data_IF_339412108265
#
_entry.id   IF_339412108265
#
_cell.length_a   1.000
_cell.length_b   1.000
_cell.length_c   1.000
_cell.angle_alpha   90.00
_cell.angle_beta   90.00
_cell.angle_gamma   90.00
#
_symmetry.space_group_name_H-M   'P 1'
#
loop_
_entity.id
_entity.type
_entity.pdbx_description
1 polymer ?
#
# COMPACT_ATOMS: atom_id res chain seq x y z
N UNK A 1 46.34 8.07 45.92
CA UNK A 1 47.25 8.62 44.48
C UNK A 1 47.92 7.76 44.14
N UNK A 2 47.38 7.15 42.69
CA UNK A 2 48.84 6.83 41.73
C UNK A 2 47.97 6.28 40.77
N UNK A 3 47.37 6.90 39.15
CA UNK A 3 48.34 6.84 38.47
C UNK A 3 48.30 5.48 37.57
N UNK A 4 47.31 5.24 36.51
CA UNK A 4 48.01 4.94 35.34
C UNK A 4 46.67 4.28 34.56
N UNK A 5 46.63 4.07 33.25
CA UNK A 5 46.35 3.16 32.28
C UNK A 5 45.13 2.21 32.29
N UNK A 6 43.95 1.77 31.58
CA UNK A 6 43.67 2.50 29.89
C UNK A 6 42.07 1.51 30.00
N UNK A 7 41.74 2.35 28.75
CA UNK A 7 42.34 2.41 27.37
C UNK A 7 40.86 2.93 26.10
N UNK A 8 41.01 4.56 26.29
CA UNK A 8 39.47 4.55 25.33
C UNK A 8 39.67 3.96 24.57
N UNK A 9 38.82 2.95 23.90
CA UNK A 9 38.97 2.38 22.46
C UNK A 9 37.72 3.60 21.50
N UNK A 10 38.11 4.20 21.63
CA UNK A 10 37.24 5.41 20.49
C UNK A 10 36.93 4.63 18.89
N UNK A 11 36.18 4.03 18.80
CA UNK A 11 35.46 3.13 17.65
C UNK A 11 35.02 4.76 17.10
N UNK A 12 36.03 5.18 15.91
CA UNK A 12 35.50 6.14 14.94
C UNK A 12 34.31 5.38 14.26
N UNK A 13 33.06 5.44 14.16
CA UNK A 13 32.06 5.04 12.85
C UNK A 13 32.41 5.72 11.33
N UNK A 14 33.37 5.10 10.57
CA UNK A 14 33.57 5.30 9.55
C UNK A 14 32.18 5.14 8.62
N UNK A 15 31.02 5.90 8.43
CA UNK A 15 30.25 5.46 7.41
C UNK A 15 30.94 5.65 5.93
N UNK A 16 31.09 4.27 5.58
CA UNK A 16 31.52 3.98 4.32
C UNK A 16 30.52 4.61 3.57
N UNK A 17 30.41 5.67 2.38
CA UNK A 17 28.93 5.88 1.67
C UNK A 17 29.19 5.01 0.63
N UNK A 18 28.00 3.99 0.13
CA UNK A 18 28.32 3.11 -1.25
C UNK A 18 27.21 4.73 -1.74
N UNK A 19 28.40 5.25 -2.52
CA UNK A 19 28.45 5.85 -3.90
C UNK A 19 27.80 4.55 -4.93
N UNK A 20 26.15 4.90 -5.36
CA UNK A 20 25.51 3.91 -6.44
C UNK A 20 26.45 4.35 -7.58
N UNK A 21 27.51 4.10 -8.09
CA UNK A 21 27.40 4.02 -9.39
C UNK A 21 26.70 3.67 -10.70
N UNK A 22 26.00 4.43 -11.01
CA UNK A 22 24.91 3.66 -12.50
C UNK A 22 25.98 3.13 -13.18
N UNK A 23 25.99 1.94 -13.33
CA UNK A 23 26.67 1.04 -14.34
C UNK A 23 24.65 0.84 -15.42
N UNK A 24 25.59 1.77 -16.70
CA UNK A 24 24.96 1.34 -18.05
C UNK A 24 25.54 0.10 -18.77
N UNK A 25 24.47 -1.12 -17.67
CA UNK A 25 24.54 -2.29 -19.02
C UNK A 25 23.98 -2.32 -19.96
N UNK A 26 24.59 -2.08 -21.22
CA UNK A 26 23.75 -2.65 -22.17
C UNK A 26 24.04 -3.86 -22.22
N UNK A 27 22.61 -4.51 -22.12
CA UNK A 27 22.49 -5.61 -22.33
C UNK A 27 21.97 -5.61 -23.84
N UNK A 28 22.41 -6.34 -24.68
CA UNK A 28 21.71 -6.23 -25.88
C UNK A 28 21.19 -8.02 -25.75
N UNK A 29 19.82 -7.80 -25.78
CA UNK A 29 19.19 -8.95 -25.46
C UNK A 29 18.61 -8.71 -26.73
N UNK A 30 18.76 -9.87 -27.85
CA UNK A 30 18.64 -10.20 -29.35
C UNK A 30 16.12 -10.03 -28.92
N UNK A 31 15.82 -9.04 -29.83
CA UNK A 31 14.59 -9.65 -29.96
C UNK A 31 14.01 -11.22 -30.09
N UNK A 32 14.05 -12.05 -29.62
CA UNK A 32 12.80 -12.59 -29.91
C UNK A 32 11.76 -12.03 -30.16
N UNK A 33 10.90 -11.37 -31.65
CA UNK A 33 9.84 -11.73 -31.47
C UNK A 33 8.86 -12.72 -31.78
N UNK A 34 8.55 -13.33 -30.38
CA UNK A 34 7.00 -14.35 -30.40
C UNK A 34 6.52 -13.39 -31.04
N UNK A 35 5.52 -13.70 -32.30
CA UNK A 35 4.53 -13.15 -31.91
C UNK A 35 3.34 -14.06 -31.36
N UNK A 36 3.23 -13.77 -30.67
CA UNK A 36 1.69 -14.26 -29.87
C UNK A 36 1.19 -13.31 -29.21
N UNK A 37 -0.54 -13.08 -29.49
CA UNK A 37 -1.40 -11.89 -28.85
C UNK A 37 -1.49 -12.35 -27.53
N UNK A 38 -0.62 -11.90 -26.93
CA UNK A 38 -0.88 -12.04 -24.93
C UNK A 38 -0.60 -11.02 -24.83
N UNK A 39 -1.70 -11.04 -23.21
CA UNK A 39 -1.13 -9.39 -22.54
C UNK A 39 0.52 -9.48 -22.56
N UNK A 40 0.77 -8.78 -21.89
CA UNK A 40 1.80 -7.98 -21.16
C UNK A 40 1.62 -7.99 -19.75
N UNK A 41 2.32 -9.01 -19.30
CA UNK A 41 1.80 -9.55 -17.56
C UNK A 41 2.93 -8.42 -16.87
N UNK A 42 2.41 -7.23 -16.73
CA UNK A 42 2.30 -6.26 -15.78
C UNK A 42 2.42 -6.81 -14.99
N UNK A 43 3.31 -6.78 -13.52
CA UNK A 43 3.38 -7.23 -12.43
C UNK A 43 2.16 -5.99 -11.28
N UNK A 44 1.82 -6.85 -10.53
CA UNK A 44 0.89 -5.84 -9.26
C UNK A 44 1.52 -4.91 -9.01
N UNK A 45 2.38 -5.08 -8.43
CA UNK A 45 3.46 -4.19 -7.99
C UNK A 45 3.43 -2.74 -9.34
N UNK A 46 4.36 -3.13 -10.76
CA UNK A 46 4.31 -2.40 -11.62
C UNK A 46 3.04 -1.35 -11.97
N UNK A 47 1.99 -2.41 -11.71
CA UNK A 47 0.64 -2.01 -12.04
C UNK A 47 0.03 -0.50 -11.05
N UNK A 48 0.04 -1.02 -9.75
CA UNK A 48 -0.19 0.02 -8.19
C UNK A 48 0.66 1.13 -8.92
N UNK A 49 2.41 0.98 -9.08
CA UNK A 49 2.63 2.47 -9.13
C UNK A 49 2.53 3.10 -10.39
N UNK A 50 1.85 2.41 -11.28
CA UNK A 50 1.65 2.95 -13.04
C UNK A 50 -0.06 4.17 -12.16
N UNK A 51 -0.76 2.93 -11.65
CA UNK A 51 -2.12 3.87 -11.33
C UNK A 51 -1.71 5.02 -10.44
N UNK A 52 -1.13 4.43 -9.15
CA UNK A 52 -0.85 6.12 -7.94
C UNK A 52 0.16 7.12 -8.41
N UNK A 53 0.77 6.99 -9.92
CA UNK A 53 1.77 7.86 -10.04
C UNK A 53 0.66 8.61 -11.64
N UNK A 54 -0.28 8.03 -12.13
CA UNK A 54 -1.19 8.51 -13.26
C UNK A 54 -2.11 9.44 -12.18
N UNK A 55 -2.13 9.10 -10.90
CA UNK A 55 -3.71 10.24 -10.24
C UNK A 55 -2.96 11.36 -9.88
N UNK A 56 -1.58 11.16 -9.18
CA UNK A 56 -0.95 12.22 -8.82
C UNK A 56 -0.39 12.83 -10.05
N UNK A 57 0.08 12.68 -11.25
CA UNK A 57 0.10 13.50 -12.09
C UNK A 57 -0.75 14.48 -12.72
N UNK A 58 -2.01 13.45 -12.57
CA UNK A 58 -3.61 14.09 -13.19
C UNK A 58 -4.01 15.43 -12.25
N UNK A 59 -4.15 15.01 -10.59
CA UNK A 59 -4.55 15.71 -9.61
C UNK A 59 -3.52 15.55 -8.59
N UNK A 60 -2.53 15.94 -9.06
CA UNK A 60 -1.56 16.25 -7.75
C UNK A 60 -2.47 16.60 -6.62
N UNK A 61 -1.93 16.10 -5.35
CA UNK A 61 -2.11 16.18 -3.46
C UNK A 61 -2.62 17.56 -3.37
N UNK A 62 -1.44 17.88 -3.45
CA UNK A 62 -1.02 19.73 -3.34
C UNK A 62 -2.21 20.67 -3.60
N UNK A 63 -2.47 20.57 -4.79
CA UNK A 63 -3.30 21.31 -5.59
C UNK A 63 -4.90 21.15 -5.39
N UNK A 64 -5.37 19.33 -5.31
CA UNK A 64 -6.80 18.72 -4.86
C UNK A 64 -6.80 18.04 -4.11
N UNK A 65 -7.02 18.30 -3.10
CA UNK A 65 -7.05 17.72 -1.65
C UNK A 65 -7.81 16.37 -1.74
N UNK A 66 -7.07 15.67 -1.30
CA UNK A 66 -6.83 14.29 -1.91
C UNK A 66 -6.03 13.23 -0.94
N UNK A 67 -6.16 12.00 -0.49
CA UNK A 67 -5.25 10.95 -0.45
C UNK A 67 -5.68 9.73 -0.49
N UNK A 68 -5.67 9.49 -2.25
CA UNK A 68 -6.14 8.30 -2.69
C UNK A 68 -4.85 7.39 -2.98
N UNK A 69 -5.34 5.97 -2.53
CA UNK A 69 -4.09 5.25 -2.54
C UNK A 69 -4.77 3.66 -3.08
N UNK A 70 -4.03 3.56 -4.80
CA UNK A 70 -4.32 2.51 -5.45
C UNK A 70 -3.75 1.23 -4.75
N UNK A 71 -4.26 -0.19 -4.25
CA UNK A 71 -3.28 -1.18 -4.00
C UNK A 71 -4.09 -2.05 -4.78
N UNK A 72 -2.60 -3.19 -5.32
CA UNK A 72 -3.10 -4.06 -6.32
C UNK A 72 -3.06 -5.41 -5.63
N UNK A 73 -3.67 -6.41 -5.70
CA UNK A 73 -3.62 -7.81 -5.36
C UNK A 73 -3.99 -8.98 -5.92
N UNK A 74 -3.88 -9.37 -6.63
CA UNK A 74 -3.72 -10.35 -8.07
C UNK A 74 -4.67 -10.14 -8.74
N UNK A 75 -4.18 -8.86 -9.71
CA UNK A 75 -4.75 -8.02 -10.76
C UNK A 75 -6.09 -7.63 -10.62
N UNK A 76 -6.15 -7.44 -9.14
CA UNK A 76 -7.90 -6.26 -8.37
C UNK A 76 -6.80 -5.14 -7.80
N UNK A 77 -7.75 -3.94 -8.17
CA UNK A 77 -7.46 -3.07 -7.72
C UNK A 77 -8.32 -2.77 -6.93
N UNK A 78 -8.20 -1.76 -5.90
CA UNK A 78 -8.74 -1.39 -4.54
C UNK A 78 -8.46 0.26 -4.80
N UNK A 79 -8.99 0.85 -4.59
CA UNK A 79 -8.63 2.77 -4.66
C UNK A 79 -9.19 2.87 -3.39
N UNK A 80 -8.47 3.37 -2.58
CA UNK A 80 -9.04 3.59 -0.96
C UNK A 80 -7.99 5.29 -0.79
N UNK A 81 -9.43 5.60 0.45
CA UNK A 81 -8.55 6.79 0.99
C UNK A 81 -9.60 7.91 0.93
N UNK A 82 -9.61 9.20 0.85
CA UNK A 82 -10.17 9.99 0.96
C UNK A 82 -9.97 10.73 -0.09
N UNK A 83 -11.35 11.80 -0.73
CA UNK A 83 -11.14 13.00 -1.36
C UNK A 83 -12.02 13.75 -1.08
N UNK A 84 -11.92 15.52 -1.10
CA UNK A 84 -13.17 16.87 -0.58
C UNK A 84 -14.39 16.12 -1.43
N UNK A 85 -14.34 15.99 -2.42
CA UNK A 85 -15.93 15.71 -2.96
C UNK A 85 -15.57 14.91 -4.29
N UNK A 86 -17.32 14.44 -4.56
CA UNK A 86 -17.54 13.09 -5.43
C UNK A 86 -17.57 13.62 -6.79
N UNK A 87 -17.02 14.28 -7.79
CA UNK A 87 -16.57 14.97 -8.69
C UNK A 87 -14.95 14.35 -8.92
N UNK A 88 -14.36 14.88 -7.46
CA UNK A 88 -12.86 14.65 -7.44
C UNK A 88 -12.71 13.18 -7.67
N UNK A 89 -12.89 12.25 -6.62
CA UNK A 89 -13.06 10.98 -6.33
C UNK A 89 -13.39 9.94 -7.76
N UNK A 90 -14.64 10.62 -8.26
CA UNK A 90 -15.01 9.74 -9.77
C UNK A 90 -13.88 10.05 -10.66
N UNK A 91 -13.41 11.43 -10.73
CA UNK A 91 -12.33 11.52 -12.06
C UNK A 91 -11.21 10.98 -11.26
N UNK A 92 -10.93 10.44 -10.17
CA UNK A 92 -9.62 9.95 -10.12
C UNK A 92 -10.13 8.51 -10.32
N UNK A 93 -11.41 7.65 -9.98
CA UNK A 93 -11.62 6.52 -10.69
C UNK A 93 -11.81 6.38 -11.94
N UNK A 94 -11.78 7.20 -12.43
CA UNK A 94 -11.79 7.21 -14.17
C UNK A 94 -10.60 7.35 -14.49
N UNK A 95 -9.75 7.74 -13.94
CA UNK A 95 -7.91 8.15 -14.25
C UNK A 95 -7.34 6.62 -14.41
N UNK A 96 -8.19 5.94 -12.97
CA UNK A 96 -7.26 4.43 -12.91
C UNK A 96 -7.58 3.24 -13.80
N UNK A 97 -9.12 3.29 -13.44
CA UNK A 97 -9.66 2.94 -15.17
C UNK A 97 -8.89 2.96 -16.63
N UNK A 98 -8.44 3.82 -16.94
CA UNK A 98 -7.59 4.66 -18.14
C UNK A 98 -6.17 3.91 -18.32
N UNK A 99 -5.56 3.59 -17.19
CA UNK A 99 -4.28 2.74 -16.97
C UNK A 99 -3.94 1.65 -17.91
N UNK A 100 -3.09 1.18 -18.46
CA UNK A 100 -3.34 0.08 -19.15
C UNK A 100 -2.67 -1.32 -18.22
N UNK A 101 -3.43 -2.50 -18.22
CA UNK A 101 -3.43 -3.20 -17.53
C UNK A 101 -4.20 -3.48 -16.39
N UNK A 102 -4.91 -2.72 -15.94
CA UNK A 102 -6.04 -2.40 -15.11
C UNK A 102 -6.91 -3.38 -15.24
N UNK A 103 -7.88 -4.38 -14.50
CA UNK A 103 -8.83 -5.61 -14.54
C UNK A 103 -10.28 -4.81 -14.12
N UNK A 104 -10.16 -5.71 -12.30
CA UNK A 104 -11.60 -5.27 -11.63
C UNK A 104 -10.65 -4.13 -10.76
N UNK A 105 -11.48 -2.90 -10.98
CA UNK A 105 -11.47 -1.90 -9.81
C UNK A 105 -12.68 -2.25 -8.62
N UNK A 106 -12.17 -2.08 -7.29
CA UNK A 106 -13.20 -2.05 -6.45
C UNK A 106 -13.04 -0.64 -5.89
N UNK A 107 -14.26 0.63 -6.00
CA UNK A 107 -13.72 1.64 -5.38
C UNK A 107 -13.89 2.43 -3.71
N UNK A 108 -13.07 2.27 -3.16
CA UNK A 108 -13.48 2.69 -1.59
C UNK A 108 -13.08 4.19 -0.97
N UNK A 109 -12.99 4.79 -2.19
CA UNK A 109 -12.55 6.07 -1.87
C UNK A 109 -13.80 6.89 -1.19
N UNK A 110 -13.29 7.18 0.47
CA UNK A 110 -14.48 8.63 0.62
C UNK A 110 -15.09 9.37 0.49
N UNK A 111 -15.67 10.17 0.67
CA UNK A 111 -15.78 11.65 0.14
C UNK A 111 -15.85 12.40 1.23
N UNK A 112 -15.33 13.23 1.61
CA UNK A 112 -15.45 14.30 2.81
C UNK A 112 -15.07 15.41 2.84
N UNK A 113 -15.62 16.43 2.69
CA UNK A 113 -16.13 17.94 2.22
C UNK A 113 -14.88 18.98 3.35
N UNK A 114 -14.64 17.99 4.44
CA UNK A 114 -14.22 18.88 5.06
C UNK A 114 -12.41 17.98 5.09
N UNK A 115 -12.07 17.63 4.25
CA UNK A 115 -10.63 16.72 4.16
C UNK A 115 -10.17 17.81 3.83
N UNK A 116 -8.89 17.99 4.98
CA UNK A 116 -7.78 18.25 4.52
C UNK A 116 -6.32 17.70 4.58
N UNK A 117 -5.46 17.15 4.00
CA UNK A 117 -4.51 16.06 3.53
C UNK A 117 -2.90 16.85 4.65
N UNK A 118 -3.28 18.18 4.95
CA UNK A 118 -2.11 18.52 6.24
C UNK A 118 -2.52 18.12 7.47
N UNK A 119 -3.72 17.83 7.81
CA UNK A 119 -4.51 17.09 9.28
C UNK A 119 -4.05 15.81 9.17
N UNK A 120 -2.61 15.50 10.16
CA UNK A 120 -2.27 14.14 10.83
C UNK A 120 -2.75 13.21 11.43
N UNK A 121 -3.82 12.31 11.65
CA UNK A 121 -4.09 11.76 13.21
C UNK A 121 -3.45 11.02 13.81
N UNK A 122 -3.94 10.87 15.21
CA UNK A 122 -3.05 10.43 16.48
C UNK A 122 -2.30 9.42 16.47
N UNK A 123 -2.66 8.44 15.76
CA UNK A 123 -1.69 7.31 15.36
C UNK A 123 -1.70 6.49 13.80
N UNK A 124 -0.49 6.27 13.25
CA UNK A 124 -0.45 6.02 11.91
C UNK A 124 -0.90 4.86 11.65
N UNK A 125 -1.05 4.87 10.67
CA UNK A 125 -1.67 3.40 10.01
C UNK A 125 -0.84 2.56 9.98
N UNK A 126 0.34 2.86 9.31
CA UNK A 126 1.57 1.70 9.46
C UNK A 126 1.75 0.80 10.99
N UNK A 127 1.36 1.45 11.60
CA UNK A 127 1.39 1.00 13.35
C UNK A 127 0.13 0.03 13.58
N UNK A 128 -1.01 0.79 13.02
CA UNK A 128 -2.58 -0.13 13.19
C UNK A 128 -2.23 -1.49 12.29
N UNK A 129 -1.57 -1.17 11.28
CA UNK A 129 -1.52 -2.75 10.09
C UNK A 129 -0.39 -3.31 10.78
N UNK A 130 0.87 -2.80 11.36
CA UNK A 130 1.81 -4.04 11.94
C UNK A 130 1.09 -5.06 12.80
N UNK A 131 0.33 -4.11 14.30
CA UNK A 131 -0.27 -4.74 15.39
C UNK A 131 -1.56 -6.11 14.30
N UNK A 132 -2.45 -5.43 13.94
CA UNK A 132 -3.54 -6.05 12.99
C UNK A 132 -2.97 -7.55 12.03
N UNK A 133 -1.84 -7.57 11.66
CA UNK A 133 -0.79 -8.14 10.66
C UNK A 133 -0.45 -9.51 12.19
N UNK A 134 0.44 -9.11 12.70
CA UNK A 134 0.42 -9.80 14.27
C UNK A 134 -0.50 -10.62 14.40
N UNK A 135 -1.59 -9.78 15.37
CA UNK A 135 -2.41 -10.83 15.47
C UNK A 135 -3.11 -11.72 14.84
N UNK A 136 -3.15 -11.22 13.32
CA UNK A 136 -4.07 -12.29 12.78
C UNK A 136 -2.79 -13.33 12.27
N UNK A 137 -1.93 -13.42 12.51
CA UNK A 137 -0.71 -14.29 12.50
C UNK A 137 -0.84 -15.13 13.31
N UNK A 138 -0.91 -15.12 14.85
CA UNK A 138 -1.85 -15.38 15.78
C UNK A 138 -2.63 -16.14 16.34
N UNK A 139 -3.39 -15.83 15.40
CA UNK A 139 -5.08 -16.51 15.31
C UNK A 139 -5.04 -17.48 14.59
N UNK A 140 -5.52 -18.59 15.41
CA UNK A 140 -5.51 -19.85 14.92
C UNK A 140 -6.82 -19.67 14.04
N UNK A 141 -7.05 -20.68 13.23
CA UNK A 141 -8.27 -20.60 11.98
C UNK A 141 -8.30 -19.60 10.86
N UNK A 142 -7.54 -18.48 10.88
CA UNK A 142 -6.85 -17.84 10.33
C UNK A 142 -6.16 -17.64 9.10
N UNK A 143 -6.17 -17.62 7.94
CA UNK A 143 -5.20 -18.23 7.07
C UNK A 143 -4.19 -16.15 6.64
N UNK A 144 -3.46 -15.76 7.47
CA UNK A 144 -2.85 -14.58 7.20
C UNK A 144 -2.26 -14.36 5.97
N UNK A 145 -1.93 -15.50 5.52
CA UNK A 145 -1.28 -15.49 3.93
C UNK A 145 -1.95 -15.83 2.93
N UNK A 146 -3.33 -15.37 3.36
CA UNK A 146 -4.57 -15.37 2.25
C UNK A 146 -5.66 -14.31 2.35
N UNK A 147 -5.38 -13.08 3.53
CA UNK A 147 -5.59 -11.95 3.93
C UNK A 147 -4.36 -10.99 3.75
N UNK A 148 -4.41 -9.85 2.91
CA UNK A 148 -3.95 -8.73 2.74
C UNK A 148 -4.42 -8.00 3.65
N UNK A 149 -3.71 -7.19 4.94
CA UNK A 149 -4.41 -5.57 5.32
C UNK A 149 -3.57 -4.95 4.96
N UNK A 150 -4.51 -3.80 5.13
CA UNK A 150 -4.23 -2.26 4.41
C UNK A 150 -4.93 -1.64 5.80
N UNK A 151 -4.33 -0.89 6.32
CA UNK A 151 -4.77 0.54 6.78
C UNK A 151 -4.66 1.71 6.16
N UNK A 152 -5.60 2.81 6.36
CA UNK A 152 -5.74 3.97 6.04
C UNK A 152 -7.06 4.95 6.46
N UNK A 153 -6.35 6.24 7.19
CA UNK A 153 -7.04 6.52 8.14
C UNK A 153 -7.70 5.98 9.21
N UNK A 154 -6.94 5.35 9.69
CA UNK A 154 -7.43 4.10 10.60
C UNK A 154 -8.82 3.31 10.34
N UNK A 155 -9.14 3.04 9.07
CA UNK A 155 -10.13 1.83 8.83
C UNK A 155 -9.15 0.96 7.97
N UNK A 156 -9.30 0.16 8.25
CA UNK A 156 -8.71 -1.15 8.15
C UNK A 156 -9.22 -2.14 7.32
N UNK A 157 -8.79 -2.31 5.75
CA UNK A 157 -9.32 -2.92 4.42
C UNK A 157 -8.89 -4.17 4.88
N UNK A 158 -9.43 -5.50 4.64
CA UNK A 158 -8.90 -6.89 4.81
C UNK A 158 -9.45 -7.68 3.38
N UNK A 159 -8.86 -7.39 2.28
CA UNK A 159 -8.20 -7.64 1.03
C UNK A 159 -8.51 -9.97 1.40
N UNK A 160 -9.38 -10.34 0.56
CA UNK A 160 -9.86 -11.34 1.29
C UNK A 160 -9.83 -12.73 0.22
N UNK A 161 -9.52 -13.85 0.22
CA UNK A 161 -9.63 -15.29 -0.70
C UNK A 161 -9.58 -16.67 0.23
N UNK A 162 -9.69 -16.05 1.87
CA UNK A 162 -10.03 -16.72 2.95
C UNK A 162 -12.08 -17.11 2.97
N UNK A 163 -12.40 -18.06 3.27
CA UNK A 163 -13.29 -18.15 3.45
C UNK A 163 -13.98 -16.95 4.06
N UNK A 164 -15.80 -17.07 4.19
CA UNK A 164 -16.66 -16.23 4.87
C UNK A 164 -15.78 -15.72 6.33
N UNK A 165 -16.34 -17.24 6.69
CA UNK A 165 -15.97 -17.18 8.38
C UNK A 165 -14.78 -16.87 9.21
N UNK A 166 -13.74 -17.32 7.81
CA UNK A 166 -12.44 -17.42 8.20
C UNK A 166 -12.16 -15.62 7.69
N UNK A 167 -12.76 -14.83 7.08
CA UNK A 167 -12.76 -13.39 6.93
C UNK A 167 -13.27 -12.75 8.29
N UNK A 168 -14.74 -13.25 8.66
CA UNK A 168 -15.33 -12.44 9.62
C UNK A 168 -14.33 -12.95 10.97
N UNK A 169 -13.30 -13.73 11.27
CA UNK A 169 -12.70 -14.05 12.66
C UNK A 169 -11.87 -13.34 12.17
N UNK A 170 -11.29 -12.97 10.99
CA UNK A 170 -9.81 -11.97 10.97
C UNK A 170 -10.75 -10.49 11.23
N UNK A 171 -11.92 -10.20 10.56
CA UNK A 171 -12.43 -8.94 10.57
C UNK A 171 -12.62 -8.18 11.92
N UNK A 172 -13.18 -9.82 12.92
CA UNK A 172 -13.31 -9.17 14.81
C UNK A 172 -12.28 -9.16 15.10
N UNK A 173 -11.16 -9.92 14.96
CA UNK A 173 -10.03 -9.60 16.04
C UNK A 173 -9.02 -8.32 15.32
N UNK A 174 -9.73 -7.74 13.98
CA UNK A 174 -9.06 -6.09 13.64
C UNK A 174 -9.58 -5.21 14.04
N UNK A 175 -11.04 -5.54 14.42
CA UNK A 175 -11.43 -4.19 15.19
C UNK A 175 -11.74 -4.35 16.36
N UNK A 176 -10.87 -5.50 17.26
CA UNK A 176 -10.71 -5.13 18.38
C UNK A 176 -9.39 -4.47 19.03
N UNK A 177 -8.61 -4.32 18.02
CA UNK A 177 -7.44 -3.26 18.39
C UNK A 177 -7.42 -2.15 18.49
N UNK A 178 -6.75 -1.59 18.81
CA UNK A 178 -6.88 -0.29 19.34
C UNK A 178 -6.41 0.91 18.12
N UNK A 179 -6.87 1.83 17.92
CA UNK A 179 -7.08 2.84 17.12
C UNK A 179 -7.81 2.89 15.52
N UNK A 180 -8.05 1.23 15.60
CA UNK A 180 -8.76 0.68 14.46
C UNK A 180 -10.61 1.88 14.54
N UNK A 181 -10.65 2.28 13.66
CA UNK A 181 -11.84 2.96 13.45
C UNK A 181 -13.03 2.42 13.03
N UNK A 182 -12.88 1.31 11.84
CA UNK A 182 -13.86 0.91 11.40
C UNK A 182 -12.86 -0.54 10.41
N UNK A 183 -13.60 -1.54 10.27
CA UNK A 183 -13.03 -2.30 8.68
C UNK A 183 -14.09 -2.80 8.07
N UNK A 184 -13.36 -2.60 7.19
CA UNK A 184 -13.95 -3.37 5.24
C UNK A 184 -13.62 -4.44 5.36
N UNK A 185 -14.00 -4.96 4.98
CA UNK A 185 -13.70 -6.84 4.02
C UNK A 185 -13.90 -6.45 2.48
N UNK A 186 -12.84 -6.87 1.97
CA UNK A 186 -12.97 -6.77 0.37
C UNK A 186 -13.25 -8.14 -0.33
N UNK A 187 -13.65 -8.65 -0.54
CA UNK A 187 -13.84 -10.18 -1.45
C UNK A 187 -13.09 -10.30 -2.19
N UNK A 188 -12.05 -10.76 -2.80
CA UNK A 188 -11.68 -11.07 -4.37
C UNK A 188 -12.17 -12.85 -4.35
N UNK A 189 -13.29 -12.52 -4.85
CA UNK A 189 -13.71 -13.47 -5.46
C UNK A 189 -14.12 -13.50 -7.04
#
# INVERSE_FOLDING_TARGET
>A
MLKKLALISLVAVTLTACSSSSTNSTNTSTSQVTTNQNTANISDYALEQNINQNIENTYPSTRFPHRVTAVVWEGITLLIGQAQNQELADNIYRIATQVYGVGKIMNQIEVNSQFNPTVSGNVSDSTITAIVKSRLALTRGVPSTRIKVITQNSIVYLLSKATLEQTETAARVAAAESGVKSVRIVTLN
#
